data_IF_083792495453
#
_entry.id   IF_083792495453
#
_cell.length_a   1.000
_cell.length_b   1.000
_cell.length_c   1.000
_cell.angle_alpha   90.00
_cell.angle_beta   90.00
_cell.angle_gamma   90.00
#
_symmetry.space_group_name_H-M   'P 1'
#
loop_
_entity.id
_entity.type
_entity.pdbx_description
1 polymer ?
#
# COMPACT_ATOMS: atom_id res chain seq x y z
N UNK A 1 20.26 -12.72 3.66
CA UNK A 1 19.75 -11.76 4.33
C UNK A 1 18.56 -10.85 3.41
N UNK A 2 17.63 -9.97 3.98
CA UNK A 2 16.79 -9.39 3.14
C UNK A 2 17.06 -7.31 3.37
N UNK A 3 17.29 -6.69 2.73
CA UNK A 3 17.11 -5.74 2.80
C UNK A 3 15.83 -4.78 2.79
N UNK A 4 15.76 -4.30 3.71
CA UNK A 4 14.23 -3.17 3.54
C UNK A 4 14.39 -1.71 3.40
N UNK A 5 13.83 -1.05 2.69
CA UNK A 5 13.78 0.12 2.38
C UNK A 5 12.22 0.89 3.15
N UNK A 6 12.24 2.20 3.68
CA UNK A 6 11.22 2.27 4.22
C UNK A 6 11.00 1.88 5.51
N UNK A 7 12.09 1.13 6.14
CA UNK A 7 10.89 0.61 7.52
C UNK A 7 10.63 1.36 8.31
N UNK A 8 11.11 2.56 8.74
CA UNK A 8 10.36 3.44 9.70
C UNK A 8 8.80 4.10 9.54
N UNK A 9 8.32 3.38 8.20
CA UNK A 9 6.85 4.00 7.92
C UNK A 9 6.17 2.56 7.99
N UNK A 10 4.41 2.89 8.11
CA UNK A 10 3.98 1.74 8.22
C UNK A 10 3.33 0.67 8.13
N UNK A 11 3.89 0.29 6.82
CA UNK A 11 4.19 -0.82 6.30
C UNK A 11 5.31 -1.21 6.73
N UNK A 12 6.50 -0.73 6.51
CA UNK A 12 7.84 -1.31 7.08
C UNK A 12 8.31 -1.65 8.03
N UNK A 13 7.41 -1.11 9.46
CA UNK A 13 7.12 -1.63 11.08
C UNK A 13 6.87 -3.23 10.68
N UNK A 14 5.49 -3.46 9.64
CA UNK A 14 4.74 -4.43 9.53
C UNK A 14 5.93 -5.86 8.87
N UNK A 15 6.66 -5.02 7.98
CA UNK A 15 7.72 -6.24 7.29
C UNK A 15 8.74 -6.48 8.78
N UNK A 16 9.14 -5.23 9.44
CA UNK A 16 10.25 -5.15 10.47
C UNK A 16 9.81 -6.75 11.66
N UNK A 17 8.39 -6.17 11.96
CA UNK A 17 7.89 -7.36 13.17
C UNK A 17 7.65 -8.72 12.23
N UNK A 18 6.96 -8.98 11.09
CA UNK A 18 7.12 -10.44 10.34
C UNK A 18 8.44 -10.84 10.10
N UNK A 19 9.32 -10.35 9.99
CA UNK A 19 10.71 -10.72 9.07
C UNK A 19 11.03 -11.16 11.10
N UNK A 20 11.38 -10.39 11.63
CA UNK A 20 11.73 -10.47 13.45
C UNK A 20 11.12 -12.15 13.57
N UNK A 21 9.92 -12.19 13.64
CA UNK A 21 9.22 -12.98 14.02
C UNK A 21 9.30 -14.89 13.63
N UNK A 22 10.03 -14.35 12.02
CA UNK A 22 10.44 -15.62 11.35
C UNK A 22 11.17 -15.41 11.02
N UNK A 23 12.36 -14.91 12.08
CA UNK A 23 14.04 -15.49 11.95
C UNK A 23 15.24 -14.98 11.21
N UNK A 24 14.07 -14.54 9.89
CA UNK A 24 14.71 -14.31 8.55
C UNK A 24 15.56 -12.48 8.83
N UNK A 25 17.10 -12.84 8.42
CA UNK A 25 17.99 -12.14 8.80
C UNK A 25 17.76 -11.02 7.80
N UNK A 26 17.21 -9.45 8.44
CA UNK A 26 17.31 -8.33 7.75
C UNK A 26 17.85 -7.25 7.93
N UNK A 27 18.73 -6.30 6.72
CA UNK A 27 18.98 -4.83 7.09
C UNK A 27 17.77 -3.79 6.94
N UNK A 28 17.39 -3.29 8.04
CA UNK A 28 16.74 -1.82 7.76
C UNK A 28 17.73 -0.59 7.12
N UNK A 29 17.65 -0.63 5.61
CA UNK A 29 18.44 0.62 5.26
C UNK A 29 17.58 2.04 5.71
N UNK A 30 18.22 2.55 6.80
CA UNK A 30 17.88 4.09 6.73
C UNK A 30 18.78 5.23 6.01
N UNK A 31 17.65 5.92 5.61
CA UNK A 31 18.28 7.52 4.56
C UNK A 31 19.33 7.87 5.13
N UNK A 32 19.11 8.22 5.95
CA UNK A 32 20.29 8.75 7.03
C UNK A 32 21.39 8.51 7.35
N UNK A 33 21.72 7.23 6.99
CA UNK A 33 22.56 6.23 7.17
C UNK A 33 23.10 5.60 5.59
N UNK A 34 22.06 5.54 4.76
CA UNK A 34 22.79 5.30 3.38
C UNK A 34 21.93 5.67 2.38
N UNK A 35 22.23 7.18 1.76
CA UNK A 35 20.88 7.77 0.82
C UNK A 35 20.62 6.76 -0.19
N UNK A 36 19.82 6.28 -0.36
CA UNK A 36 18.91 5.43 -1.57
C UNK A 36 18.43 5.85 -2.08
N UNK A 37 17.88 7.08 -1.98
CA UNK A 37 17.73 8.46 -3.33
C UNK A 37 19.03 9.04 -4.46
N UNK A 38 20.29 8.28 -4.05
CA UNK A 38 21.29 8.42 -4.83
C UNK A 38 21.85 6.94 -4.99
N UNK A 39 21.38 6.37 -6.60
CA UNK A 39 21.84 5.20 -7.55
C UNK A 39 22.93 4.65 -6.86
N UNK A 40 24.32 5.40 -7.32
CA UNK A 40 25.35 4.99 -6.79
C UNK A 40 25.68 4.67 -5.36
N UNK A 41 25.16 5.52 -4.12
CA UNK A 41 25.42 4.97 -2.83
C UNK A 41 24.30 3.76 -2.55
N UNK A 42 23.22 3.30 -3.38
CA UNK A 42 22.30 2.13 -2.93
C UNK A 42 23.29 1.11 -3.33
N UNK A 43 23.47 1.07 -4.86
CA UNK A 43 24.48 -0.10 -5.67
C UNK A 43 25.80 -0.27 -5.04
N UNK A 44 26.53 0.52 -4.75
CA UNK A 44 27.66 0.20 -3.62
C UNK A 44 27.10 -0.32 -2.46
N UNK A 45 26.11 -0.15 -1.70
CA UNK A 45 25.47 -1.02 -0.13
C UNK A 45 25.17 -2.30 -1.01
N UNK A 46 24.27 -2.76 -2.15
CA UNK A 46 24.21 -3.62 -2.96
C UNK A 46 24.98 -4.87 -2.99
N UNK A 47 25.95 -3.90 -3.60
CA UNK A 47 27.42 -4.87 -4.06
C UNK A 47 28.34 -5.67 -3.20
N UNK A 48 28.22 -4.99 -2.01
CA UNK A 48 29.05 -5.00 -0.92
C UNK A 48 28.81 -6.10 0.04
N UNK A 49 27.09 -6.09 0.12
CA UNK A 49 26.28 -6.74 1.20
C UNK A 49 25.50 -7.76 0.35
N UNK A 50 25.58 -7.65 -0.91
CA UNK A 50 25.16 -8.81 -1.30
C UNK A 50 23.57 -10.00 -0.78
N UNK A 51 22.37 -8.63 -0.66
CA UNK A 51 21.30 -9.32 -0.01
C UNK A 51 20.90 -10.43 -1.40
N UNK A 52 20.33 -11.19 -1.04
CA UNK A 52 19.21 -12.09 -1.77
C UNK A 52 17.84 -11.49 -1.97
N UNK A 53 17.40 -10.87 -1.39
CA UNK A 53 16.11 -9.69 -1.94
C UNK A 53 16.68 -8.13 -1.27
N UNK A 54 15.92 -7.45 -2.02
CA UNK A 54 15.16 -6.42 -1.43
C UNK A 54 13.74 -6.10 -1.10
N UNK A 55 13.41 -5.71 -0.30
CA UNK A 55 11.62 -4.45 -0.31
C UNK A 55 12.23 -3.15 -0.23
N UNK A 56 11.19 -2.88 -1.56
CA UNK A 56 10.96 -1.24 -1.08
C UNK A 56 9.60 -0.77 -0.64
N UNK A 57 9.42 -0.79 0.67
CA UNK A 57 8.58 0.14 1.14
C UNK A 57 8.54 1.60 1.40
N UNK A 58 9.50 1.85 0.88
CA UNK A 58 10.01 3.40 1.01
C UNK A 58 8.89 4.04 0.38
N UNK A 59 8.16 5.35 0.24
CA UNK A 59 7.09 6.25 -0.77
C UNK A 59 6.96 7.53 0.09
N UNK A 60 6.39 8.59 -0.34
CA UNK A 60 5.52 9.57 0.42
C UNK A 60 4.51 9.64 0.26
N UNK A 61 3.38 9.56 1.16
CA UNK A 61 2.20 9.53 1.21
C UNK A 61 1.30 10.63 1.98
N UNK A 62 2.50 11.76 2.37
CA UNK A 62 1.89 13.01 2.92
C UNK A 62 1.97 12.88 4.49
N UNK A 63 1.25 14.20 5.07
CA UNK A 63 1.11 14.54 6.48
C UNK A 63 0.23 15.47 6.89
N UNK A 64 -0.73 15.01 7.34
CA UNK A 64 -1.46 14.57 7.93
C UNK A 64 -1.87 12.80 7.27
N UNK A 65 -2.59 13.37 5.88
CA UNK A 65 -2.99 12.59 4.89
C UNK A 65 -2.46 12.90 3.30
N UNK A 66 -2.81 12.72 2.45
CA UNK A 66 -2.59 12.67 0.52
C UNK A 66 -2.89 14.30 -0.02
N UNK A 67 -3.87 14.93 0.60
CA UNK A 67 -3.90 16.51 0.56
C UNK A 67 -2.80 17.06 0.23
N UNK A 68 -1.17 16.87 1.47
CA UNK A 68 -0.43 17.42 1.59
C UNK A 68 0.83 17.21 0.49
N UNK A 69 -0.17 15.95 -0.74
CA UNK A 69 0.85 15.28 -1.78
C UNK A 69 0.55 17.13 -2.60
N UNK A 70 -0.60 17.22 -2.29
CA UNK A 70 -0.64 18.77 -3.59
C UNK A 70 0.07 20.05 -3.34
N UNK A 71 0.96 19.75 -2.05
CA UNK A 71 1.65 20.88 -1.44
C UNK A 71 3.31 20.56 -2.04
N UNK A 72 2.98 19.18 -1.44
CA UNK A 72 4.74 18.65 -1.46
C UNK A 72 5.20 17.96 -2.76
N UNK A 73 4.49 18.47 -3.78
CA UNK A 73 4.96 17.72 -5.24
C UNK A 73 5.91 17.40 -5.30
N UNK A 74 7.26 18.43 -5.43
CA UNK A 74 8.57 17.75 -5.30
C UNK A 74 8.79 16.16 -4.95
N UNK A 75 8.18 16.06 -3.48
CA UNK A 75 8.65 15.29 -2.11
C UNK A 75 7.89 13.91 -2.52
N UNK A 76 6.94 14.30 -3.01
CA UNK A 76 6.05 13.22 -3.89
C UNK A 76 6.48 12.39 -4.67
N UNK A 77 6.58 13.14 -6.06
CA UNK A 77 7.62 13.05 -7.12
C UNK A 77 8.63 11.94 -6.91
N UNK A 78 9.68 12.48 -5.77
CA UNK A 78 10.76 11.68 -5.50
C UNK A 78 10.55 10.40 -4.96
N UNK A 79 9.87 10.44 -3.95
CA UNK A 79 9.12 9.41 -3.45
C UNK A 79 8.51 8.15 -4.03
N UNK A 80 7.74 8.76 -5.01
CA UNK A 80 6.91 7.69 -5.65
C UNK A 80 6.85 7.04 -6.66
N UNK A 81 7.76 8.06 -7.32
CA UNK A 81 8.10 8.06 -8.82
C UNK A 81 9.30 7.47 -9.27
N UNK A 82 10.18 8.51 -8.73
CA UNK A 82 11.60 8.62 -8.76
C UNK A 82 12.41 7.59 -8.12
N UNK A 83 12.21 7.51 -6.92
CA UNK A 83 12.76 6.44 -6.22
C UNK A 83 12.71 4.96 -6.82
N UNK A 84 11.49 4.40 -7.11
CA UNK A 84 11.23 3.30 -7.74
C UNK A 84 12.23 3.19 -9.26
N UNK A 85 12.57 4.14 -9.41
CA UNK A 85 13.65 4.04 -11.07
C UNK A 85 14.80 3.87 -9.91
N UNK A 86 15.48 4.46 -9.62
CA UNK A 86 16.69 4.41 -8.95
C UNK A 86 16.91 3.18 -8.20
N UNK A 87 16.09 2.47 -7.48
CA UNK A 87 16.40 1.19 -7.20
C UNK A 87 16.09 0.33 -7.81
N UNK A 88 15.28 0.11 -9.05
CA UNK A 88 15.21 -0.64 -9.85
C UNK A 88 16.71 -0.69 -10.83
N UNK A 89 17.07 0.89 -11.24
CA UNK A 89 18.64 0.87 -11.54
C UNK A 89 19.66 0.02 -10.80
N UNK A 90 19.54 0.01 -9.56
CA UNK A 90 20.55 -0.46 -8.42
C UNK A 90 20.67 -1.68 -8.42
N UNK A 91 19.29 -2.46 -8.58
CA UNK A 91 18.97 -4.09 -8.14
C UNK A 91 19.34 -4.50 -9.35
N UNK A 92 18.84 -4.17 -10.63
CA UNK A 92 19.38 -4.84 -12.10
C UNK A 92 21.27 -4.66 -11.90
N UNK A 93 21.76 -3.76 -11.51
CA UNK A 93 23.24 -3.65 -11.73
C UNK A 93 23.71 -4.59 -10.85
N UNK A 94 23.19 -4.70 -9.62
CA UNK A 94 23.57 -5.41 -8.97
C UNK A 94 23.59 -7.00 -8.93
N UNK A 95 22.41 -7.75 -9.52
CA UNK A 95 22.07 -8.66 -9.97
C UNK A 95 20.82 -8.84 -8.45
N UNK A 96 20.56 -8.17 -8.18
CA UNK A 96 19.66 -8.13 -6.78
C UNK A 96 17.99 -8.69 -6.79
N UNK A 97 17.34 -9.57 -7.13
CA UNK A 97 16.09 -9.49 -6.83
C UNK A 97 15.25 -8.32 -6.31
N UNK A 98 13.82 -8.03 -6.35
CA UNK A 98 13.44 -6.83 -5.39
C UNK A 98 11.97 -6.38 -5.31
N UNK A 99 11.66 -6.02 -4.55
CA UNK A 99 9.60 -6.11 -4.99
C UNK A 99 9.38 -4.62 -4.28
N UNK A 100 8.47 -4.05 -4.91
CA UNK A 100 8.04 -2.87 -4.77
C UNK A 100 6.27 -2.54 -3.82
N UNK A 101 6.46 -2.03 -2.97
CA UNK A 101 5.44 -1.42 -2.47
C UNK A 101 5.13 -0.48 -3.25
N UNK A 102 3.89 -0.67 -4.53
CA UNK A 102 3.11 0.50 -5.08
C UNK A 102 1.65 0.40 -4.44
N UNK A 103 0.64 0.81 -4.98
CA UNK A 103 -0.52 1.40 -4.61
C UNK A 103 -2.18 0.83 -5.29
N UNK A 104 -2.83 0.71 -5.15
CA UNK A 104 -4.62 0.36 -5.60
C UNK A 104 -4.99 1.58 -5.97
N UNK A 105 -4.34 2.79 -5.54
CA UNK A 105 -4.84 4.64 -5.72
C UNK A 105 -5.29 4.49 -7.15
N UNK A 106 -4.00 4.21 -8.43
CA UNK A 106 -4.13 3.86 -9.40
C UNK A 106 -5.60 4.45 -10.05
N UNK A 107 -6.23 3.00 -9.54
CA UNK A 107 -7.93 2.90 -9.89
C UNK A 107 -9.09 4.17 -9.40
N UNK A 108 -10.31 4.17 -10.20
CA UNK A 108 -11.11 4.20 -9.57
C UNK A 108 -12.54 3.99 -10.15
N UNK A 109 -13.91 3.05 -9.31
CA UNK A 109 -14.86 2.69 -9.88
C UNK A 109 -14.71 0.84 -9.30
N UNK A 110 -15.66 0.07 -10.13
CA UNK A 110 -15.44 -1.78 -9.43
C UNK A 110 -15.11 -2.22 -10.70
N UNK A 111 -14.16 -1.11 -11.61
CA UNK A 111 -13.44 -1.97 -12.30
C UNK A 111 -14.58 -2.83 -14.22
N UNK A 112 -14.16 -3.36 -14.89
CA UNK A 112 -14.73 -3.82 -15.91
C UNK A 112 -15.63 -4.72 -15.50
N UNK A 113 -17.16 -4.29 -15.92
CA UNK A 113 -18.58 -6.02 -15.51
C UNK A 113 -18.08 -5.64 -13.75
N UNK A 114 -17.71 -4.92 -13.06
CA UNK A 114 -18.18 -4.59 -12.05
C UNK A 114 -17.08 -5.76 -11.38
N UNK A 115 -16.09 -7.08 -11.65
CA UNK A 115 -15.13 -7.49 -11.16
C UNK A 115 -14.00 -6.92 -10.32
N UNK A 116 -14.06 -6.30 -10.53
CA UNK A 116 -12.66 -5.50 -9.66
C UNK A 116 -11.78 -4.92 -10.43
N UNK A 117 -10.47 -4.10 -10.56
CA UNK A 117 -9.49 -4.24 -11.44
C UNK A 117 -8.40 -5.14 -11.31
N UNK A 118 -8.01 -5.90 -12.44
CA UNK A 118 -6.85 -6.60 -12.22
C UNK A 118 -5.65 -6.30 -12.62
N UNK A 119 -4.73 -6.63 -12.23
CA UNK A 119 -2.88 -6.46 -13.14
C UNK A 119 -2.83 -6.13 -13.99
N UNK A 120 -3.67 -6.21 -15.05
CA UNK A 120 -3.68 -6.15 -16.57
C UNK A 120 -4.49 -4.75 -17.42
N UNK A 121 -5.51 -4.56 -16.28
CA UNK A 121 -6.24 -3.51 -16.17
C UNK A 121 -5.55 -1.78 -16.57
N UNK A 122 -5.86 -1.32 -17.81
CA UNK A 122 -5.56 0.25 -17.62
C UNK A 122 -5.32 0.84 -16.52
N UNK A 123 -4.90 1.49 -15.87
CA UNK A 123 -5.38 2.60 -14.68
C UNK A 123 -5.84 3.23 -14.90
N UNK A 124 -6.89 3.96 -14.60
CA UNK A 124 -8.10 4.91 -14.98
C UNK A 124 -7.95 6.16 -13.94
N UNK A 125 -7.11 6.44 -12.66
CA UNK A 125 -6.98 7.39 -11.94
C UNK A 125 -5.45 7.98 -11.81
N UNK A 126 -5.16 8.43 -12.91
CA UNK A 126 -3.39 8.44 -13.40
C UNK A 126 -3.42 10.53 -13.72
N UNK A 127 -2.15 10.74 -14.20
CA UNK A 127 -1.48 11.63 -14.48
C UNK A 127 -2.70 11.74 -16.04
N UNK A 128 -1.97 10.48 -16.50
CA UNK A 128 -2.60 10.15 -18.53
C UNK A 128 -4.33 10.62 -18.25
N UNK A 129 -5.02 10.83 -17.05
CA UNK A 129 -6.17 10.81 -17.10
C UNK A 129 -6.83 12.03 -16.46
N UNK A 130 -6.16 12.72 -16.12
CA UNK A 130 -6.02 14.05 -15.24
C UNK A 130 -7.38 14.31 -14.57
N UNK A 131 -7.79 13.26 -13.73
CA UNK A 131 -8.74 13.23 -13.11
C UNK A 131 -8.14 12.47 -11.40
N UNK A 132 -6.77 12.36 -11.24
CA UNK A 132 -6.17 12.08 -9.67
C UNK A 132 -5.86 12.96 -9.16
N UNK A 133 -5.44 12.66 -7.64
CA UNK A 133 -4.84 13.42 -6.97
C UNK A 133 -3.52 13.59 -7.58
N UNK A 134 -2.30 14.33 -7.06
CA UNK A 134 -0.97 14.29 -7.10
C UNK A 134 -0.60 12.93 -6.71
N UNK A 135 -0.72 12.02 -5.32
CA UNK A 135 -0.28 11.28 -5.12
C UNK A 135 -0.92 10.12 -5.89
N UNK A 136 -1.56 9.71 -6.01
CA UNK A 136 -2.21 8.57 -7.56
C UNK A 136 -1.47 9.06 -8.59
N UNK A 137 -1.17 10.18 -9.08
CA UNK A 137 -0.82 10.24 -10.51
C UNK A 137 0.89 10.07 -10.24
N UNK A 138 1.73 10.42 -8.99
CA UNK A 138 2.92 9.72 -8.79
C UNK A 138 3.05 7.92 -8.42
N UNK A 139 2.20 7.91 -8.21
CA UNK A 139 2.12 6.17 -8.05
C UNK A 139 1.86 5.43 -9.35
N UNK A 140 1.16 5.93 -10.50
CA UNK A 140 0.74 5.34 -11.62
C UNK A 140 2.14 5.57 -12.18
N UNK A 141 2.94 6.75 -12.18
CA UNK A 141 4.07 6.99 -12.74
C UNK A 141 5.37 6.40 -12.71
N UNK A 142 4.96 5.82 -11.30
CA UNK A 142 5.75 5.00 -10.87
C UNK A 142 6.25 3.82 -10.96
N UNK A 143 4.95 3.28 -11.55
CA UNK A 143 4.66 1.35 -12.19
C UNK A 143 4.74 2.17 -13.58
N UNK A 144 4.99 3.11 -14.13
CA UNK A 144 5.38 2.92 -15.51
C UNK A 144 6.46 3.09 -15.51
N UNK A 145 7.46 3.80 -14.49
CA UNK A 145 9.12 3.25 -14.53
C UNK A 145 9.81 2.64 -14.58
N UNK A 146 8.87 1.09 -13.78
CA UNK A 146 9.19 0.09 -13.82
C UNK A 146 8.69 -1.12 -14.93
N UNK A 147 8.07 -0.27 -15.87
CA UNK A 147 7.30 -1.77 -16.54
C UNK A 147 8.37 -1.78 -17.58
N UNK A 148 8.36 -3.01 -17.86
CA UNK A 148 9.22 -4.04 -18.92
C UNK A 148 10.61 -4.60 -17.94
N UNK A 149 10.79 -3.71 -16.77
CA UNK A 149 12.05 -4.04 -16.01
C UNK A 149 11.69 -5.49 -15.37
N UNK A 150 12.88 -6.33 -15.26
CA UNK A 150 13.17 -7.89 -15.00
C UNK A 150 12.83 -7.75 -13.61
N UNK A 151 13.09 -9.03 -13.31
CA UNK A 151 13.31 -9.59 -11.62
C UNK A 151 12.58 -8.79 -10.49
N UNK A 152 11.50 -7.87 -10.91
CA UNK A 152 10.93 -7.31 -9.77
C UNK A 152 9.22 -7.79 -9.55
N UNK A 153 9.09 -7.40 -8.29
CA UNK A 153 7.29 -7.36 -7.83
C UNK A 153 7.10 -6.37 -7.45
N UNK A 154 5.55 -6.07 -8.14
CA UNK A 154 5.29 -4.22 -7.88
C UNK A 154 3.85 -4.92 -7.34
N UNK A 155 3.70 -5.00 -6.25
CA UNK A 155 2.69 -5.24 -5.29
C UNK A 155 1.46 -3.90 -4.35
N UNK A 156 0.28 -3.79 -5.51
CA UNK A 156 -0.64 -2.64 -5.17
C UNK A 156 -1.15 -3.41 -3.65
N UNK A 157 -0.97 -2.67 -2.82
CA UNK A 157 -1.58 -2.34 -1.28
C UNK A 157 -2.54 -1.46 -1.62
N UNK A 158 -3.88 -1.78 -0.77
CA UNK A 158 -5.14 -0.63 -0.83
C UNK A 158 -5.58 -0.56 0.53
N UNK A 159 -5.52 0.91 0.93
CA UNK A 159 -6.41 1.23 2.46
C UNK A 159 -5.99 0.09 3.51
N UNK A 160 -4.69 -0.23 3.99
CA UNK A 160 -4.25 -0.69 5.22
C UNK A 160 -5.05 -0.28 6.24
N UNK A 161 -5.41 -1.69 7.19
CA UNK A 161 -5.64 -1.65 8.44
C UNK A 161 -4.95 -2.98 9.17
N UNK A 162 -5.06 -2.96 10.34
CA UNK A 162 -4.52 -3.88 11.29
C UNK A 162 -5.39 -3.69 12.89
N UNK A 163 -5.26 -4.60 13.37
CA UNK A 163 -5.55 -4.73 14.52
C UNK A 163 -5.38 -3.84 15.89
N UNK A 164 -4.33 -2.66 15.37
CA UNK A 164 -3.67 -1.63 16.33
C UNK A 164 -4.25 -0.50 15.63
N UNK A 165 -4.29 0.71 17.01
CA UNK A 165 -4.51 1.73 17.11
C UNK A 165 -3.27 2.77 16.49
N UNK A 166 -3.49 3.18 15.28
CA UNK A 166 -2.46 3.98 14.52
C UNK A 166 -3.11 4.82 13.88
N UNK A 167 -2.09 5.73 13.71
CA UNK A 167 -2.73 7.02 12.58
C UNK A 167 -3.05 6.73 11.13
N UNK A 168 -2.26 5.64 10.63
CA UNK A 168 -2.46 5.61 9.25
C UNK A 168 -2.90 4.35 9.12
N UNK A 169 -3.55 3.44 9.98
CA UNK A 169 -4.66 2.58 10.09
C UNK A 169 -6.30 3.35 9.87
N UNK A 170 -6.50 2.12 8.53
CA UNK A 170 -7.96 2.62 8.13
C UNK A 170 -8.93 2.88 9.17
N UNK A 171 -9.32 1.81 9.95
CA UNK A 171 -10.40 1.73 11.14
C UNK A 171 -9.81 2.55 11.98
N UNK A 172 -8.59 3.36 12.39
CA UNK A 172 -8.67 4.04 13.08
C UNK A 172 -8.93 5.47 12.69
N UNK A 173 -8.54 5.70 11.54
CA UNK A 173 -9.52 6.72 11.11
C UNK A 173 -10.94 6.92 10.89
N UNK A 174 -11.62 5.60 10.69
CA UNK A 174 -12.91 5.72 11.06
C UNK A 174 -13.27 6.05 12.17
N UNK A 175 -12.70 6.00 13.43
CA UNK A 175 -12.80 5.52 14.28
C UNK A 175 -12.77 7.31 14.90
N UNK A 176 -11.86 7.88 14.24
CA UNK A 176 -11.51 9.65 14.69
C UNK A 176 -12.02 10.27 13.58
N UNK A 177 -12.21 10.32 12.78
CA UNK A 177 -12.88 11.30 11.41
C UNK A 177 -14.54 11.64 12.10
N UNK A 178 -14.45 12.96 12.33
CA UNK A 178 -15.81 13.65 12.51
C UNK A 178 -17.51 13.47 11.75
N UNK A 179 -17.04 12.92 10.51
CA UNK A 179 -17.49 12.64 9.43
C UNK A 179 -16.77 11.85 8.00
N UNK A 180 -17.58 10.89 7.56
CA UNK A 180 -17.13 9.97 7.06
C UNK A 180 -17.32 9.96 5.25
N UNK A 181 -16.42 9.65 4.45
CA UNK A 181 -17.29 9.45 3.27
C UNK A 181 -17.96 7.89 2.93
N UNK A 182 -18.99 7.92 2.26
CA UNK A 182 -19.33 6.34 1.75
C UNK A 182 -18.52 6.30 0.56
N UNK A 183 -18.04 5.22 0.80
CA UNK A 183 -17.44 4.87 -0.27
C UNK A 183 -17.08 3.12 -0.08
N UNK A 184 -17.20 2.72 -1.56
CA UNK A 184 -17.11 0.91 -1.57
C UNK A 184 -15.25 1.08 -2.05
N UNK A 185 -14.67 0.20 -1.35
CA UNK A 185 -12.77 -0.68 -1.84
C UNK A 185 -12.80 -1.77 -1.59
N UNK A 186 -11.67 -2.19 -1.74
CA UNK A 186 -11.05 -3.46 -1.65
C UNK A 186 -9.86 -2.85 -0.55
N UNK A 187 -9.54 -3.21 0.41
CA UNK A 187 -8.83 -3.17 1.68
C UNK A 187 -7.59 -3.85 1.69
N UNK A 188 -6.75 -3.93 2.51
CA UNK A 188 -5.56 -4.68 2.58
C UNK A 188 -5.39 -5.24 4.13
N UNK A 189 -5.75 -6.15 4.63
CA UNK A 189 -5.09 -6.60 6.62
C UNK A 189 -3.20 -6.45 6.07
N UNK A 190 -2.98 -5.59 6.95
CA UNK A 190 -1.55 -5.26 6.85
C UNK A 190 -0.90 -6.42 7.15
N UNK A 191 -0.67 -7.74 7.96
CA UNK A 191 0.00 -8.06 8.05
C UNK A 191 -0.33 -9.48 7.30
N UNK A 192 -1.14 -9.84 6.69
CA UNK A 192 -1.23 -10.39 5.66
C UNK A 192 -0.94 -9.37 4.21
N UNK A 193 -0.94 -8.44 3.85
CA UNK A 193 0.17 -7.79 2.98
C UNK A 193 1.66 -8.53 2.99
N UNK A 194 1.93 -8.01 4.20
CA UNK A 194 3.36 -8.10 4.05
C UNK A 194 3.63 -9.75 4.53
N UNK A 195 3.08 -10.70 4.59
CA UNK A 195 3.50 -11.49 4.34
C UNK A 195 3.39 -12.45 3.09
N UNK A 196 2.40 -12.32 2.10
CA UNK A 196 1.68 -12.60 0.75
C UNK A 196 2.96 -11.89 0.49
N UNK A 197 3.38 -10.85 0.07
CA UNK A 197 4.39 -10.38 -0.49
C UNK A 197 5.79 -10.95 -0.03
N UNK A 198 6.08 -11.64 0.72
CA UNK A 198 7.29 -11.80 1.32
C UNK A 198 6.84 -13.43 0.66
N UNK A 199 6.02 -14.19 1.01
CA UNK A 199 5.50 -15.65 0.21
C UNK A 199 6.17 -15.36 -1.58
N UNK A 200 5.42 -14.37 -2.09
CA UNK A 200 5.86 -14.16 -3.90
C UNK A 200 7.27 -14.68 -3.77
N UNK A 201 8.41 -13.83 -3.21
CA UNK A 201 9.39 -14.25 -3.11
C UNK A 201 10.22 -15.67 -2.93
N UNK A 202 9.88 -15.95 -1.55
CA UNK A 202 9.75 -17.40 -0.91
C UNK A 202 9.54 -18.52 -1.81
N UNK A 203 8.34 -18.72 -2.17
CA UNK A 203 7.83 -19.61 -2.73
C UNK A 203 8.10 -19.39 -4.69
N UNK A 204 8.99 -17.92 -5.13
CA UNK A 204 9.65 -18.39 -6.43
C UNK A 204 8.03 -17.87 -6.93
N UNK A 205 7.32 -16.99 -6.72
CA UNK A 205 6.07 -16.88 -7.73
C UNK A 205 7.00 -16.07 -8.72
N UNK A 206 6.11 -16.48 -10.44
CA UNK A 206 6.27 -15.31 -11.26
C UNK A 206 6.72 -13.84 -10.97
N UNK A 207 8.04 -13.17 -11.66
CA UNK A 207 8.09 -11.66 -10.96
C UNK A 207 6.62 -11.07 -11.90
N UNK A 208 6.62 -9.78 -11.59
CA UNK A 208 5.28 -8.79 -11.94
C UNK A 208 4.64 -8.24 -11.22
N UNK A 209 3.36 -7.50 -11.32
CA UNK A 209 2.55 -7.09 -10.96
C UNK A 209 1.62 -7.94 -10.14
N UNK A 210 0.96 -7.46 -8.90
CA UNK A 210 0.10 -8.19 -8.01
C UNK A 210 -0.96 -7.09 -7.32
N UNK A 211 -2.11 -7.61 -7.48
CA UNK A 211 -2.84 -6.77 -6.49
C UNK A 211 -3.24 -7.48 -5.12
N UNK A 212 -2.76 -7.15 -4.06
CA UNK A 212 -2.74 -7.72 -2.98
C UNK A 212 -3.92 -6.63 -2.07
N UNK A 213 -5.14 -7.10 -2.17
CA UNK A 213 -6.20 -6.70 -1.28
C UNK A 213 -6.68 -8.41 -0.66
N UNK A 214 -7.05 -7.80 0.54
CA UNK A 214 -8.02 -9.06 0.86
C UNK A 214 -9.55 -9.26 -0.29
N UNK A 215 -9.62 -10.50 -0.37
CA UNK A 215 -10.46 -10.96 -1.13
C UNK A 215 -12.02 -10.50 -0.86
N UNK A 216 -12.99 -9.62 -1.99
CA UNK A 216 -14.24 -8.99 -1.52
C UNK A 216 -13.67 -7.52 -1.36
N UNK A 217 -15.14 -6.32 -1.25
CA UNK A 217 -15.04 -5.49 -1.12
C UNK A 217 -16.16 -5.08 0.03
N UNK A 218 -15.97 -3.98 0.24
CA UNK A 218 -16.83 -3.71 1.85
C UNK A 218 -17.01 -1.99 1.19
N UNK A 219 -18.00 -1.57 1.87
CA UNK A 219 -18.58 -0.13 1.86
C UNK A 219 -18.01 0.38 3.11
N UNK A 220 -18.14 1.68 3.61
CA UNK A 220 -17.56 2.21 4.85
C UNK A 220 -19.03 2.45 5.65
N UNK A 221 -20.06 2.26 5.04
CA UNK A 221 -21.12 1.98 5.88
C UNK A 221 -21.17 0.29 7.15
N UNK A 222 -20.60 -0.88 6.01
CA UNK A 222 -20.30 -1.96 6.64
C UNK A 222 -19.18 -2.16 7.20
N UNK A 223 -17.98 -1.02 7.09
CA UNK A 223 -17.13 -1.40 8.41
C UNK A 223 -17.37 -0.76 9.59
N UNK A 224 -18.09 0.49 9.56
CA UNK A 224 -18.56 1.32 10.56
C UNK A 224 -19.36 0.40 11.51
N UNK A 225 -20.57 -0.86 10.58
CA UNK A 225 -21.47 -1.76 11.67
C UNK A 225 -20.76 -2.73 12.19
N UNK A 226 -19.27 -3.37 11.83
CA UNK A 226 -18.80 -4.19 11.89
C UNK A 226 -17.45 -3.73 13.38
N UNK A 227 -17.58 -2.30 13.03
CA UNK A 227 -16.41 -1.48 14.44
C UNK A 227 -18.01 -1.38 15.42
N UNK A 228 -18.94 -1.11 15.29
CA UNK A 228 -20.02 -0.73 16.52
C UNK A 228 -20.69 -2.35 16.96
N UNK A 229 -20.72 -3.24 16.13
CA UNK A 229 -21.02 -4.74 16.56
C UNK A 229 -19.57 -5.00 17.40
N UNK A 230 -18.70 -4.79 17.21
CA UNK A 230 -17.59 -5.27 17.84
C UNK A 230 -17.46 -4.54 19.39
N UNK A 231 -17.90 -3.39 19.49
CA UNK A 231 -17.97 -2.26 20.68
C UNK A 231 -16.51 -2.18 21.00
N UNK A 232 -15.41 -1.84 20.31
CA UNK A 232 -14.36 -0.99 20.43
C UNK A 232 -14.29 0.62 20.10
N UNK A 233 -15.34 0.73 19.56
CA UNK A 233 -15.40 2.71 19.75
C UNK A 233 -17.37 2.46 20.13
N UNK A 234 -17.11 3.59 21.36
CA UNK A 234 -18.56 4.13 21.31
C UNK A 234 -18.92 4.97 20.66
N UNK A 235 -18.08 5.72 19.33
CA UNK A 235 -18.96 6.69 18.86
C UNK A 235 -20.12 6.31 17.84
N UNK A 236 -20.76 7.60 17.45
CA UNK A 236 -21.93 7.82 16.21
C UNK A 236 -21.04 8.36 15.46
N UNK A 237 -21.27 7.35 14.46
CA UNK A 237 -20.51 8.07 13.13
C UNK A 237 -21.61 8.47 12.05
N UNK A 238 -21.36 9.62 11.85
CA UNK A 238 -22.04 10.61 11.07
C UNK A 238 -21.35 10.67 9.19
N UNK A 239 -22.25 10.53 8.34
CA UNK A 239 -21.62 11.03 6.82
C UNK A 239 -21.61 12.17 6.64
N UNK A 240 -20.97 12.37 5.48
CA UNK A 240 -21.06 13.28 3.98
C UNK A 240 -22.52 12.91 3.54
N UNK A 241 -23.54 13.69 2.97
CA UNK A 241 -24.17 13.40 2.06
C UNK A 241 -23.81 13.13 0.54
N UNK A 242 -22.79 13.93 0.30
CA UNK A 242 -22.00 13.07 -1.20
C UNK A 242 -20.75 13.43 -1.18
N UNK A 243 -20.18 12.72 -2.29
CA UNK A 243 -19.12 13.26 -2.34
C UNK A 243 -18.31 14.80 -3.11
N UNK A 244 -19.73 15.12 -3.42
CA UNK A 244 -19.33 16.90 -3.76
C UNK A 244 -19.16 17.09 -2.72
N UNK A 245 -20.39 17.26 -1.30
CA UNK A 245 -20.04 18.09 -0.31
C UNK A 245 -18.57 17.48 0.65
N UNK A 246 -18.20 16.08 0.58
CA UNK A 246 -16.54 15.70 1.32
C UNK A 246 -15.62 16.97 0.22
N UNK A 247 -15.98 16.89 -0.87
CA UNK A 247 -14.76 17.71 -1.61
C UNK A 247 -14.77 19.34 -1.39
N UNK A 248 -16.15 19.64 -0.90
CA UNK A 248 -16.29 21.13 -0.43
C UNK A 248 -15.74 21.57 0.54
N UNK A 249 -16.08 20.69 1.77
CA UNK A 249 -15.44 20.63 3.16
C UNK A 249 -14.53 19.83 3.64
N UNK A 250 -13.99 19.21 2.92
CA UNK A 250 -12.72 17.70 3.65
C UNK A 250 -11.83 17.79 3.18
N UNK A 251 -12.01 17.57 1.71
CA UNK A 251 -10.81 16.98 0.91
C UNK A 251 -10.43 18.36 0.28
N UNK A 252 -9.10 18.24 -0.53
CA UNK A 252 -8.47 19.19 -1.42
C UNK A 252 -8.34 18.60 -2.76
N UNK A 253 -8.42 17.60 -2.42
CA UNK A 253 -8.10 16.44 -4.06
C UNK A 253 -8.89 15.24 -4.49
N UNK A 254 -9.13 14.84 -5.60
CA UNK A 254 -10.10 13.66 -5.32
C UNK A 254 -9.58 12.45 -5.06
N UNK A 255 -10.36 11.54 -4.36
CA UNK A 255 -10.32 9.97 -3.86
C UNK A 255 -10.34 9.27 -4.49
N UNK A 256 -9.27 8.30 -4.82
CA UNK A 256 -9.45 7.06 -5.44
C UNK A 256 -10.64 5.92 -4.41
N UNK A 257 -11.14 5.45 -5.07
CA UNK A 257 -11.98 4.53 -4.19
C UNK A 257 -12.38 3.66 -5.69
N UNK A 258 -11.96 2.27 -5.27
CA UNK A 258 -11.83 0.83 -6.41
C UNK A 258 -12.13 -0.07 -5.78
N UNK A 259 -12.29 -1.01 -6.35
CA UNK A 259 -12.93 -2.93 -6.83
C UNK A 259 -11.26 -3.24 -7.06
N UNK A 260 -10.66 -4.20 -6.77
CA UNK A 260 -9.62 -4.95 -6.91
C UNK A 260 -9.84 -6.07 -6.98
N UNK A 261 -9.23 -7.29 -8.09
CA UNK A 261 -9.67 -8.33 -8.36
C UNK A 261 -8.11 -8.62 -7.34
N UNK A 262 -8.08 -9.81 -7.17
CA UNK A 262 -6.47 -10.52 -6.08
C UNK A 262 -6.91 -11.70 -6.69
N UNK A 263 -7.28 -12.35 -7.19
CA UNK A 263 -7.48 -13.66 -8.02
C UNK A 263 -6.10 -14.22 -8.66
N UNK A 264 -5.28 -13.18 -9.19
CA UNK A 264 -3.85 -13.66 -9.71
C UNK A 264 -2.95 -14.24 -8.90
N UNK A 265 -2.95 -13.54 -7.28
CA UNK A 265 -2.11 -13.82 -6.23
C UNK A 265 -2.93 -15.40 -6.02
N UNK A 266 -3.93 -15.66 -5.37
CA UNK A 266 -4.42 -16.66 -5.66
C UNK A 266 -4.35 -17.59 -6.26
N UNK A 267 -4.06 -17.12 -7.57
CA UNK A 267 -3.15 -18.22 -8.78
C UNK A 267 -1.94 -18.74 -8.81
N UNK A 268 -1.17 -18.35 -7.67
CA UNK A 268 -0.32 -18.62 -7.66
C UNK A 268 0.21 -19.06 -6.09
N UNK A 269 -1.20 -19.89 -5.69
CA UNK A 269 -1.17 -20.29 -4.12
C UNK A 269 -0.93 -19.42 -2.51
N UNK A 270 -1.35 -18.74 -2.87
CA UNK A 270 -1.23 -17.19 -1.87
C UNK A 270 -2.43 -16.99 -2.01
N UNK A 271 -2.82 -17.14 -0.36
CA UNK A 271 -4.57 -16.78 -0.36
C UNK A 271 -4.70 -15.95 0.77
N UNK A 272 -5.17 -14.80 0.90
CA UNK A 272 -5.52 -13.71 1.61
C UNK A 272 -7.54 -14.12 2.03
N UNK A 273 -7.48 -13.78 3.68
CA UNK A 273 -8.69 -13.92 4.48
C UNK A 273 -10.01 -13.27 3.48
N UNK A 274 -10.98 -13.49 3.47
CA UNK A 274 -12.19 -12.62 3.31
C UNK A 274 -12.12 -10.97 3.46
N UNK A 275 -11.86 -10.28 2.93
CA UNK A 275 -12.19 -8.98 3.65
C UNK A 275 -12.60 -8.46 4.98
N UNK A 276 -14.31 -9.25 4.91
CA UNK A 276 -15.42 -9.16 6.27
C UNK A 276 -14.57 -9.45 7.48
N UNK A 277 -14.20 -11.24 7.31
CA UNK A 277 -13.34 -11.63 8.17
C UNK A 277 -11.58 -11.18 9.28
N UNK A 278 -11.21 -10.46 7.95
CA UNK A 278 -10.47 -10.18 8.54
C UNK A 278 -10.27 -9.00 8.94
N UNK A 279 -11.25 -7.53 9.15
CA UNK A 279 -11.61 -6.83 9.68
C UNK A 279 -12.06 -7.25 10.96
N UNK A 280 -13.45 -8.68 11.10
CA UNK A 280 -13.64 -8.99 12.18
C UNK A 280 -12.68 -9.47 13.45
N UNK A 281 -11.99 -10.37 12.55
CA UNK A 281 -10.96 -10.72 13.35
C UNK A 281 -9.62 -9.85 14.12
N UNK A 282 -9.35 -8.66 13.36
CA UNK A 282 -8.67 -7.84 13.60
C UNK A 282 -9.59 -6.73 15.05
N UNK A 283 -10.41 -6.20 14.90
CA UNK A 283 -11.64 -5.89 15.95
C UNK A 283 -11.52 -6.64 17.24
N UNK A 284 -12.34 -7.82 16.87
CA UNK A 284 -12.05 -9.02 17.92
C UNK A 284 -10.57 -8.81 18.98
N UNK A 285 -9.16 -8.28 18.46
CA UNK A 285 -7.70 -8.35 18.69
C UNK A 285 -7.37 -6.82 19.07
N UNK A 286 -8.63 -6.03 19.46
CA UNK A 286 -8.06 -4.49 19.14
C UNK A 286 -6.99 -4.10 19.88
N UNK A 287 -6.22 -3.61 20.19
CA UNK A 287 -5.26 -2.91 20.57
C UNK A 287 -4.96 -1.48 20.94
N UNK A 288 -5.52 -0.80 21.93
CA UNK A 288 -5.64 0.65 21.95
C UNK A 288 -3.63 1.62 21.78
N UNK A 289 -3.67 2.37 21.18
CA UNK A 289 -2.03 2.73 21.38
C UNK A 289 -1.56 3.50 23.15
N UNK A 290 -0.54 2.64 23.21
CA UNK A 290 -0.22 3.01 24.66
C UNK A 290 0.12 4.60 24.90
#
# INVERSE_FOLDING_TARGET
>A
MIYLLGGSGYVGHAYQALLKRQGIPFRNLRRAEVDYTRPGVLLESLLRDKPEFLINAAGYTGKPNVDACEIHKAECLLGNAVLPGIVAQACEAAGVPWGHVSSGCIYTGDGPGERGFTETDVPNFTFRTNNCSFYSGTKGLGEEVLAGRPDHFVWRLRIPFDGVDNPRNYLTKLMRYPRLLEATNSISQLDEFVAATLECWTKRVPFGTYNVTNPGRVTTHEVVDLIRASGVCPKEFAFFASEAEFMQVAAKTPRSNCVMDSSKLAGVGITLTPVREAIQRDLRTWQKAA
#
